data_IF_932417890075
#
_entry.id   IF_932417890075
#
_cell.length_a   1.000
_cell.length_b   1.000
_cell.length_c   1.000
_cell.angle_alpha   90.00
_cell.angle_beta   90.00
_cell.angle_gamma   90.00
#
_symmetry.space_group_name_H-M   'P 1'
#
loop_
_entity.id
_entity.type
_entity.pdbx_description
1 polymer ?
#
# COMPACT_ATOMS: atom_id res chain seq x y z
N UNK A 1 -9.25 10.23 -0.81
CA UNK A 1 -9.07 8.88 -0.21
C UNK A 1 -8.70 9.91 1.71
N UNK A 2 -8.74 10.62 1.72
CA UNK A 2 -8.96 11.39 3.01
C UNK A 2 -10.12 10.55 3.73
N UNK A 3 -11.05 10.75 2.80
CA UNK A 3 -12.43 10.44 3.94
C UNK A 3 -12.60 8.71 4.06
N UNK A 4 -11.70 7.93 3.28
CA UNK A 4 -11.86 7.00 3.02
C UNK A 4 -10.72 6.21 4.45
N UNK A 5 -10.08 6.63 4.20
CA UNK A 5 -8.84 6.11 5.48
C UNK A 5 -8.36 6.81 6.62
N UNK A 6 -8.98 7.83 7.17
CA UNK A 6 -8.55 8.69 8.22
C UNK A 6 -7.57 10.32 7.98
N UNK A 7 -6.56 9.57 8.80
CA UNK A 7 -5.41 10.45 9.06
C UNK A 7 -4.50 9.64 8.68
N UNK A 8 -4.11 8.30 8.34
CA UNK A 8 -3.36 7.77 8.09
C UNK A 8 -2.80 8.25 6.83
N UNK A 9 -1.38 8.58 6.36
CA UNK A 9 -1.42 8.99 5.18
C UNK A 9 -0.67 7.43 4.83
N UNK A 10 -1.62 7.54 3.20
CA UNK A 10 -1.18 6.36 2.26
C UNK A 10 -0.16 6.63 1.11
N UNK A 11 0.33 5.44 0.65
CA UNK A 11 1.32 6.12 -0.56
C UNK A 11 0.53 4.83 -1.99
N UNK A 12 0.12 5.92 -2.76
CA UNK A 12 -1.17 4.91 -3.98
C UNK A 12 0.11 4.48 -4.38
N UNK A 13 1.31 4.63 -4.57
CA UNK A 13 2.38 4.22 -5.50
C UNK A 13 2.89 2.61 -4.80
N UNK A 14 2.51 2.53 -3.94
CA UNK A 14 2.52 1.08 -2.92
C UNK A 14 1.45 0.05 -3.49
N UNK A 15 1.94 -1.21 -4.45
CA UNK A 15 0.90 -1.69 -4.44
C UNK A 15 0.34 -2.56 -3.31
N UNK A 16 0.71 -2.35 -2.44
CA UNK A 16 0.15 -3.19 -1.10
C UNK A 16 -0.80 -2.31 -0.37
N UNK A 17 -0.43 -0.67 -0.45
CA UNK A 17 -1.29 0.15 0.43
C UNK A 17 -2.37 0.62 -0.74
N UNK A 18 -2.19 0.62 -1.84
CA UNK A 18 -2.93 0.66 -2.72
C UNK A 18 -4.55 -0.27 -2.29
N UNK A 19 -4.01 -1.90 -2.23
CA UNK A 19 -4.81 -2.75 -1.87
C UNK A 19 -5.60 -2.69 -0.94
N UNK A 20 -4.73 -2.29 0.57
CA UNK A 20 -5.73 -1.99 1.47
C UNK A 20 -6.98 -1.03 0.98
N UNK A 21 -6.70 0.33 0.33
CA UNK A 21 -7.75 1.26 0.49
C UNK A 21 -8.68 0.60 -0.95
N UNK A 22 -8.72 -0.17 -1.72
CA UNK A 22 -9.57 -0.98 -2.46
C UNK A 22 -10.12 -2.01 -1.43
N UNK A 23 -9.86 -3.06 -1.11
CA UNK A 23 -10.59 -3.84 -0.29
C UNK A 23 -10.27 -4.49 1.16
N UNK A 24 -9.81 -2.88 1.58
CA UNK A 24 -10.11 -2.66 3.19
C UNK A 24 -9.66 -3.61 3.92
N UNK A 25 -8.54 -4.72 3.45
CA UNK A 25 -8.00 -5.67 4.66
C UNK A 25 -6.89 -5.89 3.98
N UNK A 26 -6.15 -6.65 5.03
CA UNK A 26 -4.58 -7.10 4.69
C UNK A 26 -4.20 -8.58 5.29
N UNK A 27 -3.59 -8.95 4.34
CA UNK A 27 -3.38 -10.56 5.21
C UNK A 27 -2.62 -10.26 6.44
N UNK A 28 -3.11 -11.47 7.18
CA UNK A 28 -2.54 -11.16 8.77
C UNK A 28 -1.23 -12.37 8.70
N UNK A 29 -0.96 -12.93 7.88
CA UNK A 29 0.56 -13.52 7.88
C UNK A 29 0.74 -13.62 6.49
N UNK A 30 1.80 -12.99 5.75
CA UNK A 30 2.27 -13.41 4.32
C UNK A 30 2.68 -14.51 3.75
N UNK A 31 3.44 -15.01 4.81
CA UNK A 31 3.62 -16.31 4.40
C UNK A 31 2.82 -17.22 4.63
N UNK A 32 2.26 -17.62 5.34
CA UNK A 32 0.56 -18.52 5.63
C UNK A 32 -0.31 -18.03 4.13
N UNK A 33 -0.42 -17.08 4.08
CA UNK A 33 -1.30 -16.16 3.07
C UNK A 33 -0.91 -16.93 1.40
N UNK A 34 0.41 -16.58 0.94
CA UNK A 34 1.25 -17.12 -0.06
C UNK A 34 1.05 -18.74 -0.09
N UNK A 35 1.22 -19.53 0.89
CA UNK A 35 1.40 -20.73 0.26
C UNK A 35 -0.15 -21.12 0.69
N UNK A 36 -0.80 -20.76 1.67
CA UNK A 36 -2.43 -20.51 0.99
C UNK A 36 -2.77 -20.91 -0.39
N UNK A 37 -2.43 -19.48 -0.78
CA UNK A 37 -3.15 -19.00 -2.10
C UNK A 37 -2.26 -19.66 -3.62
N UNK A 38 -0.92 -20.07 -2.86
CA UNK A 38 0.16 -21.10 -3.57
C UNK A 38 0.44 -19.37 -4.47
N UNK A 39 1.03 -18.35 -4.10
CA UNK A 39 1.55 -17.95 -5.01
C UNK A 39 3.02 -17.73 -5.16
N UNK A 40 3.24 -16.74 -6.12
CA UNK A 40 4.58 -16.70 -6.71
C UNK A 40 5.35 -16.93 -7.76
N UNK A 41 6.81 -16.98 -7.51
CA UNK A 41 7.10 -17.91 -9.10
C UNK A 41 7.80 -19.49 -8.55
N UNK A 42 7.23 -20.60 -9.34
CA UNK A 42 8.34 -21.91 -8.93
C UNK A 42 10.00 -21.84 -8.97
N UNK A 43 10.44 -21.91 -8.24
CA UNK A 43 11.98 -21.65 -7.96
C UNK A 43 12.35 -22.66 -9.35
N UNK A 44 12.49 -24.01 -10.00
CA UNK A 44 12.85 -25.04 -10.74
C UNK A 44 12.11 -24.32 -12.05
N UNK A 45 10.81 -24.04 -11.83
CA UNK A 45 10.63 -23.94 -13.56
C UNK A 45 10.15 -22.22 -14.29
N UNK A 46 10.92 -21.51 -12.87
CA UNK A 46 10.81 -20.28 -13.70
C UNK A 46 9.49 -19.77 -14.16
N UNK A 47 8.55 -20.25 -13.76
CA UNK A 47 7.32 -20.08 -14.15
C UNK A 47 6.08 -19.84 -12.72
N UNK A 48 4.94 -19.04 -13.22
CA UNK A 48 4.11 -18.96 -11.73
C UNK A 48 3.27 -20.13 -11.83
N UNK A 49 3.51 -20.02 -9.88
CA UNK A 49 2.99 -21.40 -9.52
C UNK A 49 1.45 -21.41 -10.39
N UNK A 50 1.02 -23.16 -10.14
CA UNK A 50 -0.11 -23.41 -10.57
C UNK A 50 -1.27 -22.97 -9.36
N UNK A 51 -2.37 -21.77 -9.47
CA UNK A 51 -3.21 -21.62 -8.61
C UNK A 51 -4.11 -22.96 -8.19
N UNK A 52 -4.22 -23.07 -6.77
CA UNK A 52 -5.07 -24.13 -6.45
C UNK A 52 -6.84 -23.65 -6.73
N UNK A 53 -7.40 -24.77 -6.99
CA UNK A 53 -9.14 -24.60 -7.46
C UNK A 53 -9.65 -24.63 -6.22
N UNK A 54 -10.55 -23.23 -5.97
CA UNK A 54 -11.49 -23.32 -4.38
C UNK A 54 -12.79 -23.09 -5.23
N UNK A 55 -13.78 -23.46 -4.81
CA UNK A 55 -15.36 -22.78 -4.76
C UNK A 55 -15.56 -21.69 -4.06
N UNK A 56 -16.35 -20.74 -4.57
CA UNK A 56 -16.60 -19.54 -4.44
C UNK A 56 -16.67 -19.52 -2.67
N UNK A 57 -17.55 -20.31 -2.32
CA UNK A 57 -17.58 -20.41 -0.69
C UNK A 57 -15.94 -20.60 0.14
N UNK A 58 -15.65 -21.46 -0.53
CA UNK A 58 -14.17 -21.89 0.24
C UNK A 58 -13.12 -20.54 -0.13
N UNK A 59 -13.11 -20.15 -1.10
CA UNK A 59 -12.45 -19.24 -1.11
C UNK A 59 -12.55 -17.94 -0.42
N UNK A 60 -14.18 -17.40 0.07
CA UNK A 60 -14.18 -16.41 0.51
C UNK A 60 -14.13 -17.08 2.18
N UNK A 61 -14.35 -17.97 2.43
CA UNK A 61 -13.77 -17.83 3.94
C UNK A 61 -12.08 -18.48 3.93
N UNK A 62 -11.44 -18.81 3.23
CA UNK A 62 -9.79 -18.34 3.19
C UNK A 62 -9.66 -17.76 3.27
N UNK A 63 -9.92 -15.87 2.32
CA UNK A 63 -9.99 -14.81 2.29
C UNK A 63 -10.02 -14.18 4.08
N UNK A 64 -11.49 -14.69 4.47
CA UNK A 64 -11.56 -14.04 6.00
C UNK A 64 -11.17 -14.30 6.61
N UNK A 65 -10.73 -15.73 7.05
CA UNK A 65 -9.65 -16.23 8.43
C UNK A 65 -8.86 -15.90 8.17
N UNK A 66 -8.20 -15.73 7.16
CA UNK A 66 -6.60 -15.33 6.67
C UNK A 66 -6.16 -13.76 6.45
N UNK A 67 -7.32 -12.47 6.43
CA UNK A 67 -6.96 -11.55 6.65
C UNK A 67 -7.81 -10.97 7.77
N UNK A 68 -6.72 -9.71 7.96
CA UNK A 68 -7.81 -8.85 9.03
C UNK A 68 -8.49 -7.42 8.26
N UNK A 69 -8.95 -6.65 9.07
CA UNK A 69 -9.87 -5.40 8.24
C UNK A 69 -8.86 -4.31 8.93
N UNK A 70 -8.73 -3.24 7.94
CA UNK A 70 -7.99 -2.17 8.34
C UNK A 70 -9.23 -1.26 8.08
N UNK A 71 -8.76 -0.49 9.77
CA UNK A 71 -9.77 0.57 9.88
C UNK A 71 -9.03 2.07 9.63
N UNK A 72 -10.36 3.13 9.88
CA UNK A 72 -9.78 4.33 9.42
C UNK A 72 -9.25 4.92 10.84
N UNK A 73 -8.46 5.67 10.25
CA UNK A 73 -7.44 6.27 11.83
C UNK A 73 -7.72 7.91 12.21
N UNK A 74 -7.73 8.11 13.28
CA UNK A 74 -7.71 9.53 13.79
C UNK A 74 -6.63 9.59 14.25
N UNK A 75 -5.63 11.30 13.80
CA UNK A 75 -4.61 11.80 14.47
C UNK A 75 -5.09 12.36 15.23
N UNK A 76 -4.01 12.27 16.45
CA UNK A 76 -4.06 12.66 18.00
C UNK A 76 -2.97 13.53 18.24
N UNK A 77 -2.65 14.78 19.09
CA UNK A 77 -1.55 15.17 19.26
C UNK A 77 -0.71 14.10 20.18
N UNK A 78 0.67 13.93 19.67
CA UNK A 78 1.17 13.32 20.74
C UNK A 78 1.29 13.98 22.25
N UNK A 79 1.22 13.02 23.30
CA UNK A 79 0.85 13.65 24.92
C UNK A 79 2.24 13.75 25.24
N UNK A 80 3.15 13.06 24.78
CA UNK A 80 4.82 12.56 25.54
C UNK A 80 5.51 13.60 25.16
N UNK A 81 5.52 14.01 23.55
CA UNK A 81 6.00 14.98 23.08
C UNK A 81 5.62 16.69 23.02
N UNK A 82 3.96 16.26 22.77
CA UNK A 82 3.13 17.87 23.05
C UNK A 82 3.24 18.52 21.97
N UNK A 83 3.36 17.33 20.45
CA UNK A 83 3.17 17.87 19.41
C UNK A 83 4.39 18.04 18.61
N UNK A 84 5.33 18.26 19.44
CA UNK A 84 6.98 18.71 18.51
C UNK A 84 7.69 17.61 18.05
N UNK A 85 7.35 16.59 18.33
CA UNK A 85 8.13 15.26 17.53
C UNK A 85 9.00 14.68 18.28
N UNK A 86 9.89 15.81 19.51
CA UNK A 86 11.37 15.34 19.59
C UNK A 86 11.02 15.68 21.45
N UNK A 87 12.19 15.11 22.11
CA UNK A 87 11.96 15.13 23.54
C UNK A 87 13.63 15.14 24.11
N UNK A 88 13.30 15.85 25.13
CA UNK A 88 15.01 15.87 25.60
C UNK A 88 14.80 15.13 26.70
N UNK A 89 16.08 13.87 26.62
CA UNK A 89 15.86 12.88 27.35
C UNK A 89 16.85 13.24 28.83
N UNK A 90 16.05 12.76 30.13
CA UNK A 90 16.59 13.35 31.73
C UNK A 90 17.90 12.22 31.50
N UNK A 91 19.22 12.78 31.91
CA UNK A 91 20.22 12.06 32.62
C UNK A 91 20.14 11.07 34.38
N UNK A 92 20.87 9.96 34.28
CA UNK A 92 20.61 9.50 35.96
C UNK A 92 20.90 10.75 36.95
N UNK A 93 21.10 11.49 36.80
CA UNK A 93 21.59 13.02 37.55
C UNK A 93 19.99 13.82 37.42
N UNK A 94 19.25 13.60 36.72
CA UNK A 94 18.26 14.49 36.85
C UNK A 94 18.48 15.71 36.09
N UNK A 95 19.42 16.10 35.34
CA UNK A 95 19.92 17.02 34.34
C UNK A 95 19.32 16.94 32.88
N UNK A 96 18.77 17.56 32.03
CA UNK A 96 17.92 16.80 30.68
C UNK A 96 19.62 17.45 29.69
N UNK A 97 19.64 16.33 28.72
CA UNK A 97 20.88 16.53 27.79
C UNK A 97 20.49 17.32 26.85
N UNK A 98 21.55 17.90 26.13
CA UNK A 98 21.83 19.49 25.37
C UNK A 98 21.12 19.00 23.91
N UNK A 99 21.02 17.60 23.58
CA UNK A 99 20.51 17.50 22.19
C UNK A 99 18.95 16.64 22.50
N UNK A 100 17.92 17.42 21.52
CA UNK A 100 17.02 16.61 21.05
C UNK A 100 17.39 15.34 20.92
N UNK A 101 15.80 14.13 21.02
CA UNK A 101 16.15 12.97 20.34
C UNK A 101 14.50 12.88 19.39
N UNK A 102 14.57 11.88 18.91
CA UNK A 102 12.83 11.60 18.29
C UNK A 102 12.15 10.86 19.69
N UNK A 103 10.94 11.65 19.90
CA UNK A 103 10.20 10.93 20.42
C UNK A 103 9.50 9.46 20.55
N UNK A 104 10.18 8.76 21.30
CA UNK A 104 9.62 7.09 21.11
C UNK A 104 8.24 6.89 21.09
N UNK A 105 7.42 7.51 21.41
CA UNK A 105 5.70 6.87 21.33
C UNK A 105 5.20 7.55 19.61
N UNK A 106 5.71 8.64 19.55
CA UNK A 106 5.38 9.29 18.11
C UNK A 106 6.50 8.99 16.64
N UNK A 107 7.08 8.49 16.88
CA UNK A 107 8.61 8.25 16.46
C UNK A 107 9.20 9.90 15.44
N UNK A 108 8.90 10.71 16.23
CA UNK A 108 9.58 12.17 16.01
C UNK A 108 8.35 13.04 14.86
N UNK A 109 6.78 12.22 14.87
CA UNK A 109 6.14 12.49 13.69
C UNK A 109 5.04 13.84 14.76
N UNK A 110 5.09 13.98 15.94
CA UNK A 110 4.56 14.68 16.55
C UNK A 110 2.90 14.27 16.84
N UNK A 111 2.67 13.69 16.09
CA UNK A 111 0.94 12.81 15.81
C UNK A 111 1.35 11.28 16.41
N UNK A 112 0.07 10.86 17.11
CA UNK A 112 -0.41 9.21 17.45
C UNK A 112 -1.52 8.98 16.66
N UNK A 113 -1.83 7.76 16.11
CA UNK A 113 -2.60 7.65 15.07
C UNK A 113 -3.74 6.23 16.26
N UNK A 114 -4.95 6.66 16.25
CA UNK A 114 -5.79 5.69 17.05
C UNK A 114 -6.84 5.10 16.06
N UNK A 115 -6.92 3.71 15.51
CA UNK A 115 -8.07 2.83 15.05
C UNK A 115 -9.60 3.83 15.30
N UNK A 116 -10.33 4.17 14.30
CA UNK A 116 -11.55 4.34 14.17
C UNK A 116 -12.32 3.05 14.24
N UNK A 117 -13.82 3.06 14.83
CA UNK A 117 -14.69 2.19 14.53
C UNK A 117 -14.96 1.78 12.96
N UNK A 118 -14.99 3.17 12.16
CA UNK A 118 -14.94 2.86 10.53
C UNK A 118 -14.14 1.82 9.82
N UNK A 119 -14.25 1.32 8.97
CA UNK A 119 -13.57 0.43 7.96
C UNK A 119 -12.78 1.59 6.71
N UNK A 120 -11.45 1.37 6.43
CA UNK A 120 -10.97 2.14 5.82
C UNK A 120 -10.97 1.83 4.49
N UNK A 121 -11.46 2.48 3.13
CA UNK A 121 -11.39 2.00 1.82
C UNK A 121 -12.48 2.13 1.35
N UNK A 122 -12.73 1.50 0.26
CA UNK A 122 -14.12 1.00 -0.30
C UNK A 122 -14.60 -0.66 -0.06
N UNK A 123 -14.07 -1.44 0.50
CA UNK A 123 -14.48 -2.29 0.99
C UNK A 123 -15.05 -3.38 0.06
N UNK A 124 -14.27 -3.51 -1.30
CA UNK A 124 -14.40 -4.38 -2.32
C UNK A 124 -13.85 -5.57 -2.29
N UNK A 125 -14.49 -6.74 -2.72
CA UNK A 125 -14.05 -7.93 -2.28
C UNK A 125 -13.66 -8.56 -3.50
N UNK A 126 -12.84 -9.35 -3.58
CA UNK A 126 -11.86 -9.95 -4.51
C UNK A 126 -12.90 -11.32 -5.07
N UNK A 127 -12.86 -11.65 -6.27
CA UNK A 127 -13.57 -12.95 -6.55
C UNK A 127 -12.98 -13.71 -6.61
N UNK A 128 -11.82 -14.05 -7.11
CA UNK A 128 -10.85 -15.46 -7.17
C UNK A 128 -9.62 -15.32 -6.81
N UNK A 129 -9.41 -16.61 -6.62
CA UNK A 129 -7.91 -16.94 -6.62
C UNK A 129 -6.85 -16.17 -7.31
N UNK A 130 -7.28 -15.99 -8.34
CA UNK A 130 -6.26 -15.04 -9.70
C UNK A 130 -6.22 -13.64 -8.86
N UNK A 131 -7.31 -12.84 -7.99
CA UNK A 131 -6.96 -11.57 -7.42
C UNK A 131 -6.42 -11.36 -6.09
N UNK A 132 -5.53 -12.33 -5.91
CA UNK A 132 -4.58 -12.69 -4.57
C UNK A 132 -3.21 -12.43 -5.36
N UNK A 133 -2.37 -11.92 -4.68
CA UNK A 133 -0.59 -11.74 -5.18
C UNK A 133 -0.56 -12.17 -3.30
N UNK A 134 0.86 -12.32 -3.49
CA UNK A 134 1.68 -12.80 -1.84
C UNK A 134 2.14 -11.63 -1.32
N UNK A 135 1.38 -10.52 -1.07
CA UNK A 135 1.62 -9.34 -0.24
C UNK A 135 -0.11 -9.25 0.12
N UNK A 136 -0.59 -9.88 -0.52
CA UNK A 136 -2.52 -9.89 -0.30
C UNK A 136 -3.45 -9.67 -1.37
N UNK A 137 -4.08 -8.50 -1.66
CA UNK A 137 -4.76 -8.12 -3.34
C UNK A 137 -4.10 -8.00 -4.19
N UNK A 138 -4.20 -8.33 -5.74
CA UNK A 138 -3.33 -7.61 -6.92
C UNK A 138 -4.49 -6.28 -6.95
N UNK A 139 -3.25 -5.26 -7.23
CA UNK A 139 -3.70 -3.97 -8.33
C UNK A 139 -2.95 -4.29 -9.42
N UNK A 140 -2.50 -4.60 -10.14
CA UNK A 140 -2.33 -4.63 -10.95
C UNK A 140 -3.37 -3.74 -12.55
N UNK A 141 -2.46 -3.71 -13.50
CA UNK A 141 -3.50 -2.59 -14.61
C UNK A 141 -4.62 -3.40 -14.84
N UNK A 142 -4.64 -5.06 -14.92
CA UNK A 142 -5.31 -5.95 -15.95
C UNK A 142 -6.19 -5.58 -14.54
N UNK A 143 -5.94 -5.96 -13.39
CA UNK A 143 -7.19 -5.95 -12.23
C UNK A 143 -8.11 -4.66 -11.81
N UNK A 144 -7.06 -3.64 -11.64
CA UNK A 144 -7.30 -2.29 -11.63
C UNK A 144 -8.74 -1.80 -12.92
N UNK A 145 -8.62 -2.51 -14.35
CA UNK A 145 -9.54 -2.74 -15.40
C UNK A 145 -10.74 -3.30 -14.75
N UNK A 146 -10.37 -4.37 -14.45
CA UNK A 146 -11.62 -5.03 -14.46
C UNK A 146 -12.60 -4.58 -13.28
N UNK A 147 -12.06 -3.80 -12.14
CA UNK A 147 -12.69 -3.25 -11.21
C UNK A 147 -13.02 -2.26 -11.60
N UNK A 148 -12.79 -1.15 -12.69
CA UNK A 148 -13.24 0.04 -13.45
C UNK A 148 -14.58 -0.73 -14.45
N UNK A 149 -14.75 -1.45 -14.90
CA UNK A 149 -15.51 -1.75 -15.52
C UNK A 149 -16.88 -2.27 -14.64
N UNK A 150 -16.76 -2.12 -13.48
CA UNK A 150 -17.79 -3.06 -12.40
C UNK A 150 -17.90 -2.09 -11.06
N UNK A 151 -16.98 -0.67 -11.22
CA UNK A 151 -17.51 -0.10 -10.22
C UNK A 151 -18.46 0.94 -10.57
N UNK A 152 -19.20 1.89 -10.14
CA UNK A 152 -19.92 2.91 -9.89
C UNK A 152 -19.62 4.25 -9.48
N UNK A 153 -19.74 5.60 -9.36
CA UNK A 153 -19.46 6.75 -8.44
C UNK A 153 -18.31 7.07 -8.20
N UNK A 154 -18.03 7.01 -6.92
CA UNK A 154 -16.57 7.32 -6.78
C UNK A 154 -15.99 6.86 -6.93
N UNK A 155 -16.05 5.44 -6.72
CA UNK A 155 -15.22 4.37 -6.47
C UNK A 155 -14.67 4.08 -8.27
N UNK A 156 -15.47 4.47 -8.95
CA UNK A 156 -15.19 4.03 -10.37
C UNK A 156 -14.17 5.34 -10.76
N UNK A 157 -13.94 6.50 -10.53
CA UNK A 157 -13.22 7.86 -10.44
C UNK A 157 -12.38 7.83 -10.11
N UNK A 158 -11.57 7.41 -8.63
CA UNK A 158 -10.51 6.89 -8.05
C UNK A 158 -10.12 6.08 -9.02
N UNK A 159 -10.56 4.76 -8.91
CA UNK A 159 -9.87 3.44 -9.76
C UNK A 159 -9.00 4.37 -11.12
N UNK A 160 -9.54 4.96 -12.16
CA UNK A 160 -9.47 5.90 -13.67
C UNK A 160 -8.55 6.52 -13.16
N UNK A 161 -8.80 7.23 -11.77
CA UNK A 161 -7.74 8.76 -11.51
C UNK A 161 -6.34 7.41 -11.48
N UNK A 162 -6.37 6.24 -10.69
CA UNK A 162 -5.04 5.51 -10.24
C UNK A 162 -4.45 4.87 -11.98
N UNK A 163 -5.34 4.33 -12.50
CA UNK A 163 -4.89 3.99 -13.76
C UNK A 163 -3.98 4.76 -14.61
N UNK A 164 -4.48 6.58 -14.82
CA UNK A 164 -4.01 7.37 -15.68
C UNK A 164 -2.54 7.88 -14.68
N UNK A 165 -2.48 7.83 -13.65
CA UNK A 165 -1.74 8.50 -12.70
C UNK A 165 -0.65 7.29 -12.97
N UNK A 166 -0.66 6.11 -12.96
CA UNK A 166 0.15 4.78 -13.18
C UNK A 166 0.86 5.14 -14.61
N UNK A 167 -0.15 5.49 -15.54
CA UNK A 167 0.03 5.26 -16.92
C UNK A 167 1.24 6.54 -17.35
N UNK A 168 1.29 7.61 -16.78
CA UNK A 168 1.80 9.13 -16.49
C UNK A 168 2.84 9.02 -16.26
N UNK A 169 3.07 8.09 -15.10
CA UNK A 169 4.19 7.96 -14.21
C UNK A 169 4.61 7.03 -15.01
N UNK A 170 4.59 5.97 -15.42
CA UNK A 170 5.34 4.98 -16.16
C UNK A 170 6.34 5.98 -18.01
N UNK A 171 5.62 7.16 -18.33
CA UNK A 171 5.43 7.65 -19.65
C UNK A 171 7.07 8.56 -19.29
N UNK A 172 6.66 9.41 -18.18
CA UNK A 172 8.03 10.22 -17.31
C UNK A 172 8.56 9.41 -16.97
N UNK A 173 8.75 8.36 -16.39
CA UNK A 173 9.96 7.78 -15.82
C UNK A 173 10.57 7.03 -17.03
N UNK A 174 10.23 6.37 -18.06
CA UNK A 174 10.35 5.67 -19.43
C UNK A 174 10.76 6.50 -20.25
N UNK A 175 10.44 7.84 -20.55
CA UNK A 175 10.51 8.30 -21.99
C UNK A 175 11.43 9.81 -21.46
N UNK A 176 10.70 10.61 -20.82
CA UNK A 176 11.23 11.61 -20.42
C UNK A 176 12.34 11.44 -19.59
N UNK A 177 12.81 10.66 -18.07
CA UNK A 177 14.13 10.78 -17.73
C UNK A 177 15.10 9.69 -17.69
N UNK A 178 13.92 8.43 -18.91
CA UNK A 178 15.03 7.43 -19.67
C UNK A 178 15.59 8.33 -20.52
N UNK A 179 14.83 9.26 -21.69
CA UNK A 179 15.86 9.67 -22.99
C UNK A 179 16.70 11.00 -22.25
N UNK A 180 17.05 11.52 -20.76
CA UNK A 180 17.73 12.45 -20.78
C UNK A 180 18.84 11.69 -20.46
N UNK A 181 19.13 10.75 -19.83
CA UNK A 181 20.17 9.77 -19.65
C UNK A 181 20.58 9.22 -20.73
N UNK A 182 20.53 9.44 -22.08
CA UNK A 182 21.06 8.95 -23.42
C UNK A 182 21.24 10.27 -24.06
N UNK A 183 21.38 11.47 -23.11
CA UNK A 183 21.18 12.92 -24.04
C UNK A 183 22.77 13.21 -23.75
N UNK A 184 23.37 13.56 -24.54
CA UNK A 184 24.80 14.25 -24.41
C UNK A 184 24.72 15.76 -24.25
N UNK A 185 25.98 16.13 -23.41
CA UNK A 185 26.00 17.87 -23.42
C UNK A 185 25.36 18.65 -25.14
N UNK A 186 25.11 18.23 -25.74
CA UNK A 186 25.24 19.24 -27.01
C UNK A 186 23.38 18.47 -27.29
N UNK A 187 22.70 18.29 -26.67
CA UNK A 187 21.11 17.52 -26.87
C UNK A 187 21.17 16.43 -27.89
N UNK A 188 21.92 15.93 -28.26
CA UNK A 188 21.73 14.82 -29.44
C UNK A 188 21.93 13.06 -28.51
N UNK A 189 20.61 12.46 -28.65
CA UNK A 189 20.50 11.25 -28.30
C UNK A 189 21.26 9.99 -28.91
N UNK A 190 21.81 9.52 -28.04
CA UNK A 190 22.92 8.28 -28.27
C UNK A 190 22.33 6.89 -27.65
N UNK A 191 21.31 6.33 -28.53
CA UNK A 191 20.99 5.13 -28.14
C UNK A 191 21.76 4.10 -28.00
N UNK A 192 22.11 3.61 -27.01
CA UNK A 192 22.69 2.15 -26.93
C UNK A 192 22.24 1.06 -27.27
N UNK A 193 22.27 0.59 -28.47
CA UNK A 193 21.89 -0.69 -28.98
C UNK A 193 22.31 -1.90 -28.80
#
# INVERSE_FOLDING_TARGET
>A
VYDKMGDTKINLGSPEQLSWLIYSKKPKDKHEWAKIFNTGIDKFTKKNKKRPKFSFTQFRNLVANNSEPIYRTMASQCIHCIGKGVIKKIKIDGTPYKKYTKCDECYGEGFTYANMAKLAGFNQRPRSVYDISDSGFKTDRITLNKIAGEAEGEFREFINSIIRHNAISTYLNTFVEGLQNFTNANGLLHPKF
#
